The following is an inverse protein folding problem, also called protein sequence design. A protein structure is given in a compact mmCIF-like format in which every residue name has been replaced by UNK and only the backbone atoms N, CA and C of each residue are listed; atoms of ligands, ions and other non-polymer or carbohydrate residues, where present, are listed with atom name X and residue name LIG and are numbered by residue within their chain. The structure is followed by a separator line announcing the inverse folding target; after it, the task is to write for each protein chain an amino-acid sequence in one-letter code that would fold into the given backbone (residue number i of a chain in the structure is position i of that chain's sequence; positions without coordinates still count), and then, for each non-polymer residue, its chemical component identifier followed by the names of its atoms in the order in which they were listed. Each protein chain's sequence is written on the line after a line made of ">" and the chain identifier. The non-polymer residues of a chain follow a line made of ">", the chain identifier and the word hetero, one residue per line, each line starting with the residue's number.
data_IF_756518060857
#
_entry.id   IF_756518060857
#
_cell.length_a   1.000
_cell.length_b   1.000
_cell.length_c   1.000
_cell.angle_alpha   90.00
_cell.angle_beta   90.00
_cell.angle_gamma   90.00
#
_symmetry.space_group_name_H-M   'P 1'
#
loop_
_entity.id
_entity.type
_entity.pdbx_description
1 polymer ?
#
# COMPACT_ATOMS: atom_id res chain seq x y z
N UNK A 1 -17.87 12.70 -75.93
CA UNK A 1 -17.39 13.57 -75.24
C UNK A 1 -17.16 13.06 -73.57
N UNK A 2 -16.04 13.10 -73.46
CA UNK A 2 -15.10 13.49 -72.94
C UNK A 2 -15.19 13.52 -71.00
N UNK A 3 -14.45 12.83 -70.42
CA UNK A 3 -14.20 13.03 -69.31
C UNK A 3 -14.23 12.71 -67.58
N UNK A 4 -14.01 12.49 -66.66
CA UNK A 4 -13.99 13.10 -65.01
C UNK A 4 -14.44 11.36 -64.56
N UNK A 5 -14.24 11.18 -63.50
CA UNK A 5 -12.67 11.61 -62.54
C UNK A 5 -12.56 10.58 -61.59
N UNK A 6 -11.73 9.70 -61.58
CA UNK A 6 -11.06 8.66 -60.87
C UNK A 6 -10.67 9.59 -58.90
N UNK A 7 -11.93 9.25 -57.91
CA UNK A 7 -11.41 9.68 -57.08
C UNK A 7 -10.40 8.69 -56.07
N UNK A 8 -8.99 8.70 -56.10
CA UNK A 8 -8.47 7.92 -54.97
C UNK A 8 -8.59 8.34 -53.57
N UNK A 9 -9.22 7.36 -52.70
CA UNK A 9 -9.83 7.59 -51.30
C UNK A 9 -8.57 7.13 -50.88
N UNK A 10 -7.31 7.66 -49.96
CA UNK A 10 -6.21 7.48 -49.91
C UNK A 10 -7.02 7.20 -48.11
N UNK A 11 -6.70 5.93 -47.50
CA UNK A 11 -6.47 5.61 -46.02
C UNK A 11 -5.83 6.12 -45.76
N UNK A 12 -5.63 7.34 -44.84
CA UNK A 12 -5.01 7.57 -43.95
C UNK A 12 -5.10 6.90 -42.01
N UNK A 13 -4.28 5.40 -42.32
CA UNK A 13 -3.69 4.96 -40.62
C UNK A 13 -2.99 5.66 -39.51
N UNK A 14 -4.50 6.39 -38.95
CA UNK A 14 -3.81 6.69 -37.85
C UNK A 14 -3.15 6.03 -36.76
N UNK A 15 -2.10 5.56 -36.78
CA UNK A 15 -1.39 4.86 -35.86
C UNK A 15 -1.87 5.54 -34.30
N UNK A 16 -2.43 4.40 -33.28
CA UNK A 16 -2.67 4.76 -32.11
C UNK A 16 -1.40 4.85 -31.51
N UNK A 17 -0.47 5.87 -30.74
CA UNK A 17 0.44 5.97 -30.14
C UNK A 17 0.10 5.71 -28.83
N UNK A 18 -0.18 4.57 -28.11
CA UNK A 18 0.01 3.90 -26.78
C UNK A 18 0.66 4.47 -26.06
N UNK A 19 0.49 4.92 -24.95
CA UNK A 19 0.97 5.34 -23.86
C UNK A 19 2.09 4.44 -23.29
N UNK A 20 3.03 4.62 -23.59
CA UNK A 20 4.67 3.89 -22.78
C UNK A 20 4.02 3.42 -21.42
N UNK A 21 4.09 2.09 -21.29
CA UNK A 21 4.09 1.32 -19.93
C UNK A 21 5.29 1.52 -18.99
N UNK A 22 4.77 2.62 -17.86
CA UNK A 22 6.03 2.94 -16.90
C UNK A 22 6.41 1.82 -16.55
N UNK A 23 8.11 1.61 -17.07
CA UNK A 23 8.74 0.27 -16.91
C UNK A 23 8.95 0.67 -15.35
N UNK A 24 8.07 0.14 -14.78
CA UNK A 24 8.41 -0.29 -13.34
C UNK A 24 9.41 -1.20 -13.15
N UNK A 25 9.93 -0.83 -12.35
CA UNK A 25 11.94 -0.98 -11.92
C UNK A 25 12.17 -2.52 -11.72
N UNK A 26 12.72 -3.19 -12.82
CA UNK A 26 13.22 -4.84 -12.69
C UNK A 26 13.90 -4.68 -11.72
N UNK A 27 13.28 -5.98 -10.33
CA UNK A 27 14.07 -6.26 -9.28
C UNK A 27 15.31 -6.97 -10.33
N UNK A 28 16.92 -6.38 -9.34
CA UNK A 28 18.16 -6.66 -9.83
C UNK A 28 18.30 -7.09 -8.57
N UNK A 29 18.29 -8.23 -7.89
CA UNK A 29 19.41 -9.64 -7.41
C UNK A 29 17.99 -10.44 -6.84
N UNK A 30 18.48 -11.81 -6.52
CA UNK A 30 17.61 -12.74 -5.52
C UNK A 30 17.01 -12.20 -4.20
N UNK A 31 16.05 -12.51 -3.78
CA UNK A 31 14.85 -11.53 -3.42
C UNK A 31 15.70 -12.08 -2.14
N UNK A 32 15.69 -10.32 -1.14
CA UNK A 32 15.73 -10.68 0.01
C UNK A 32 14.80 -11.60 1.12
N UNK A 33 15.20 -12.07 2.12
CA UNK A 33 13.93 -12.90 3.03
C UNK A 33 12.68 -12.13 3.13
N UNK A 34 11.84 -12.63 2.67
CA UNK A 34 10.61 -11.72 2.92
C UNK A 34 10.55 -11.49 4.84
N UNK A 35 9.61 -10.17 4.86
CA UNK A 35 9.23 -9.48 6.02
C UNK A 35 8.08 -10.24 6.38
N UNK A 36 8.06 -10.95 7.82
CA UNK A 36 6.70 -11.21 8.53
C UNK A 36 6.38 -10.35 9.17
N UNK A 37 4.54 -9.81 8.29
CA UNK A 37 4.01 -8.99 9.20
C UNK A 37 2.93 -9.67 10.49
N UNK A 38 3.60 -9.63 11.78
CA UNK A 38 3.05 -9.62 12.93
C UNK A 38 1.66 -9.84 13.30
N UNK A 39 1.16 -8.50 12.92
CA UNK A 39 -0.02 -7.55 12.97
C UNK A 39 -0.12 -6.40 12.21
N UNK A 40 -1.39 -6.46 11.68
CA UNK A 40 -1.90 -5.34 10.99
C UNK A 40 -3.51 -4.72 11.96
N UNK A 41 -3.78 -3.44 11.95
CA UNK A 41 -4.84 -3.45 12.83
C UNK A 41 -5.31 -1.42 11.99
N UNK A 42 -6.48 -1.49 11.51
CA UNK A 42 -7.13 -0.37 11.57
C UNK A 42 -8.18 -0.05 11.92
N UNK A 43 -8.79 0.73 12.17
CA UNK A 43 -10.04 1.62 13.36
C UNK A 43 -10.43 2.77 12.54
N UNK A 44 -11.88 3.13 12.41
CA UNK A 44 -12.34 4.30 12.65
C UNK A 44 -13.63 4.05 13.25
N UNK A 45 -13.91 5.22 14.13
CA UNK A 45 -14.82 5.88 15.35
C UNK A 45 -16.17 5.78 14.50
N UNK A 46 -17.59 5.92 14.97
CA UNK A 46 -18.89 5.76 14.45
C UNK A 46 -18.97 6.99 13.65
N UNK A 47 -18.20 8.52 13.92
CA UNK A 47 -18.50 10.06 13.29
C UNK A 47 -19.44 10.65 14.31
N UNK A 48 -20.00 9.76 14.97
CA UNK A 48 -21.25 10.67 16.18
C UNK A 48 -20.72 11.58 17.14
N UNK A 49 -21.50 12.49 17.08
CA UNK A 49 -21.14 13.54 18.18
C UNK A 49 -20.87 12.93 19.80
N UNK A 50 -19.78 13.14 20.09
CA UNK A 50 -19.28 12.79 21.20
C UNK A 50 -17.90 11.80 21.53
N UNK A 51 -18.08 10.73 20.12
CA UNK A 51 -17.38 10.04 19.14
C UNK A 51 -15.55 10.82 19.31
N UNK A 52 -14.83 9.71 19.55
CA UNK A 52 -13.37 9.80 19.24
C UNK A 52 -13.51 10.56 17.44
N UNK A 53 -12.85 11.47 17.42
CA UNK A 53 -12.19 12.03 15.77
C UNK A 53 -11.21 11.23 15.35
N UNK A 54 -10.60 10.04 15.63
CA UNK A 54 -9.26 9.93 14.99
C UNK A 54 -10.12 8.11 14.67
N UNK A 55 -9.36 8.13 13.76
CA UNK A 55 -8.99 7.05 12.80
C UNK A 55 -7.59 6.38 13.23
N UNK A 56 -7.21 5.18 13.12
CA UNK A 56 -6.16 4.82 12.85
C UNK A 56 -5.50 3.82 12.09
N UNK A 57 -3.98 3.39 12.31
CA UNK A 57 -3.94 2.52 11.22
C UNK A 57 -2.38 2.01 11.91
N UNK A 58 -2.04 0.40 12.52
CA UNK A 58 -1.05 0.29 13.12
C UNK A 58 -0.54 -1.19 12.17
N UNK A 59 1.01 -1.52 11.96
CA UNK A 59 1.35 -1.93 11.41
C UNK A 59 2.68 -2.52 12.47
N UNK A 60 2.59 -3.75 13.07
CA UNK A 60 3.87 -4.61 13.17
C UNK A 60 4.44 -5.92 12.18
N UNK A 61 5.75 -5.74 12.29
CA UNK A 61 6.80 -6.72 11.43
C UNK A 61 8.00 -6.89 11.84
N UNK A 62 8.36 -7.97 11.09
CA UNK A 62 9.78 -8.29 11.56
C UNK A 62 10.48 -8.44 10.21
N UNK A 63 12.41 -8.06 10.23
CA UNK A 63 12.81 -8.23 9.12
C UNK A 63 13.91 -9.05 9.28
N UNK A 64 13.91 -10.45 9.01
CA UNK A 64 14.87 -11.24 8.70
C UNK A 64 16.21 -11.29 7.89
N UNK A 65 15.73 -10.36 7.05
CA UNK A 65 17.31 -9.95 6.07
C UNK A 65 18.50 -8.98 7.36
N UNK A 66 17.56 -8.13 8.26
CA UNK A 66 18.47 -7.12 8.85
C UNK A 66 18.82 -7.29 10.26
N UNK A 67 17.84 -7.08 10.85
CA UNK A 67 17.43 -7.58 12.50
C UNK A 67 16.09 -7.89 12.30
N UNK A 68 15.94 -9.25 13.10
CA UNK A 68 14.96 -10.11 13.59
C UNK A 68 14.11 -9.39 14.97
N UNK A 69 14.57 -8.13 14.88
CA UNK A 69 13.64 -6.91 15.90
C UNK A 69 12.57 -6.67 14.81
N UNK A 70 11.47 -6.21 16.22
CA UNK A 70 9.77 -6.07 15.40
C UNK A 70 9.93 -4.53 15.46
N UNK A 71 9.48 -4.13 14.53
CA UNK A 71 9.33 -2.94 13.63
C UNK A 71 7.61 -2.68 13.87
N UNK A 72 7.10 -1.44 14.40
CA UNK A 72 5.85 -0.86 14.79
C UNK A 72 6.03 0.24 13.88
N UNK A 73 4.86 0.31 12.95
CA UNK A 73 4.28 1.66 12.19
C UNK A 73 3.21 1.93 12.99
N UNK A 74 2.89 3.34 12.93
CA UNK A 74 1.71 3.68 13.10
C UNK A 74 1.30 4.84 12.74
N UNK A 75 0.06 5.65 12.77
CA UNK A 75 -0.60 6.58 11.88
C UNK A 75 -1.92 7.07 12.47
N UNK A 76 -2.09 8.08 12.65
CA UNK A 76 -3.69 8.76 13.27
C UNK A 76 -4.04 9.81 12.28
N UNK A 77 -5.33 9.83 11.78
CA UNK A 77 -6.14 10.69 10.80
C UNK A 77 -7.40 11.23 11.58
N UNK A 78 -7.84 12.19 11.29
CA UNK A 78 -9.42 12.70 11.29
C UNK A 78 -10.34 12.46 10.35
N UNK A 79 -11.62 12.70 10.20
CA UNK A 79 -12.13 12.14 9.32
C UNK A 79 -11.84 13.40 8.21
N UNK A 80 -11.82 14.47 8.33
CA UNK A 80 -11.60 15.83 7.31
C UNK A 80 -9.76 14.91 6.86
N UNK A 81 -8.81 14.69 7.72
CA UNK A 81 -7.90 14.22 6.94
C UNK A 81 -8.26 13.10 5.86
N UNK A 82 -9.20 13.04 5.50
CA UNK A 82 -8.99 11.38 5.07
C UNK A 82 -8.02 11.06 3.87
N UNK A 83 -8.65 11.94 2.77
CA UNK A 83 -7.43 11.94 1.78
C UNK A 83 -6.30 12.44 1.81
N UNK A 84 -5.94 13.07 2.50
CA UNK A 84 -4.38 13.71 2.77
C UNK A 84 -3.50 12.61 3.04
N UNK A 85 -4.39 11.62 4.05
CA UNK A 85 -3.12 10.13 4.69
C UNK A 85 -2.89 9.65 3.39
N UNK A 86 -3.06 9.37 2.26
CA UNK A 86 -2.40 8.98 0.65
C UNK A 86 -1.27 9.88 0.51
N UNK A 87 -1.27 10.98 0.82
CA UNK A 87 -0.04 12.00 0.77
C UNK A 87 1.06 11.68 1.36
N UNK A 88 0.73 11.47 2.66
CA UNK A 88 1.86 11.22 3.25
C UNK A 88 2.87 9.75 2.90
N UNK A 89 4.24 10.49 2.89
CA UNK A 89 4.74 9.92 2.43
C UNK A 89 6.32 9.99 3.44
N UNK A 90 6.49 8.72 3.64
CA UNK A 90 7.92 7.70 4.51
C UNK A 90 7.67 7.99 5.86
N UNK A 91 6.17 7.77 6.58
CA UNK A 91 5.81 8.08 8.09
C UNK A 91 6.78 6.99 8.73
N UNK A 92 7.75 7.96 9.50
CA UNK A 92 8.71 7.10 10.28
C UNK A 92 7.97 6.03 11.63
N UNK A 93 8.60 5.17 11.76
CA UNK A 93 8.50 3.86 12.47
C UNK A 93 9.41 3.80 13.35
N UNK A 94 9.10 2.78 14.92
CA UNK A 94 9.61 2.61 15.95
C UNK A 94 10.12 1.43 15.81
N UNK A 95 11.48 1.24 16.22
CA UNK A 95 12.28 0.08 16.46
C UNK A 95 12.09 -0.88 17.90
N UNK A 96 10.78 -1.50 18.05
CA UNK A 96 10.85 -1.98 19.17
C UNK A 96 10.21 -0.76 20.00
N UNK A 97 9.04 -0.33 20.73
CA UNK A 97 8.66 0.24 22.53
C UNK A 97 10.00 0.60 23.11
N UNK A 98 10.84 -0.17 23.38
CA UNK A 98 11.50 0.03 24.29
C UNK A 98 12.85 0.41 23.50
N UNK A 99 13.25 0.35 22.34
CA UNK A 99 14.72 0.81 21.37
C UNK A 99 14.34 2.35 21.02
N UNK A 100 14.26 3.26 21.79
CA UNK A 100 14.19 4.54 21.05
C UNK A 100 14.78 5.28 19.76
N UNK A 101 15.03 3.62 19.00
CA UNK A 101 15.52 4.24 17.65
C UNK A 101 14.77 4.66 16.65
N UNK A 102 14.20 5.61 16.36
CA UNK A 102 13.24 6.26 15.20
C UNK A 102 14.28 6.58 13.82
N UNK A 103 13.38 6.29 12.49
CA UNK A 103 14.05 6.57 11.95
C UNK A 103 14.73 5.71 10.58
N UNK A 104 14.76 4.67 10.50
CA UNK A 104 15.45 3.20 9.30
C UNK A 104 14.17 3.42 8.48
N UNK A 105 13.31 2.54 9.61
CA UNK A 105 12.04 2.45 8.56
C UNK A 105 11.19 3.56 8.72
N UNK A 106 10.21 3.79 7.15
CA UNK A 106 9.32 4.24 7.38
C UNK A 106 8.21 3.56 6.14
N UNK A 107 7.06 4.27 5.98
CA UNK A 107 5.60 3.66 5.45
C UNK A 107 5.30 4.19 5.11
N UNK A 108 4.12 4.00 3.92
CA UNK A 108 3.23 4.84 3.60
C UNK A 108 2.02 4.42 2.83
N UNK A 109 0.69 5.12 3.22
CA UNK A 109 -0.16 3.89 2.49
C UNK A 109 -0.65 4.31 1.16
N UNK A 110 -1.17 3.62 -0.23
CA UNK A 110 -1.47 4.42 -0.88
C UNK A 110 -2.74 3.36 -1.41
N UNK A 111 -3.36 4.13 -2.89
CA UNK A 111 -4.45 4.04 -3.35
C UNK A 111 -4.15 2.36 -4.22
N UNK A 112 -5.24 1.75 -4.04
CA UNK A 112 -5.19 0.40 -5.05
C UNK A 112 -5.06 0.79 -6.39
N UNK A 113 -4.21 0.41 -6.91
CA UNK A 113 -4.29 1.04 -8.62
C UNK A 113 -4.79 0.38 -9.42
N UNK A 114 -5.68 -0.33 -9.39
CA UNK A 114 -6.95 -0.96 -9.89
C UNK A 114 -8.27 0.12 -9.87
N UNK A 115 -8.73 0.24 -11.13
CA UNK A 115 -9.84 0.88 -11.39
C UNK A 115 -10.88 0.16 -11.15
N UNK A 116 -11.47 0.43 -10.38
CA UNK A 116 -12.92 -0.39 -9.90
C UNK A 116 -13.27 -1.02 -8.32
N UNK A 117 -12.00 -0.91 -8.12
CA UNK A 117 -12.19 -1.11 -6.55
C UNK A 117 -11.88 0.14 -5.96
N UNK A 118 -13.08 0.28 -4.67
CA UNK A 118 -13.55 1.05 -3.47
C UNK A 118 -12.02 1.61 -3.04
N UNK A 119 -11.18 2.84 -2.87
CA UNK A 119 -9.91 2.93 -1.92
C UNK A 119 -10.26 3.11 -0.46
N UNK A 120 -9.71 2.30 0.46
CA UNK A 120 -10.32 2.44 1.50
C UNK A 120 -9.09 2.17 2.69
N UNK A 121 -8.67 3.22 3.64
CA UNK A 121 -7.54 3.30 4.49
C UNK A 121 -8.22 2.24 5.32
N UNK A 122 -9.55 1.70 5.46
CA UNK A 122 -9.43 0.90 7.00
C UNK A 122 -9.37 -0.76 5.90
N UNK A 123 -9.85 -0.97 4.93
CA UNK A 123 -9.87 -2.41 4.28
C UNK A 123 -9.57 -2.46 2.93
N UNK A 124 -9.40 -1.64 1.84
CA UNK A 124 -8.77 -1.56 0.83
C UNK A 124 -7.55 -0.44 0.47
N UNK A 125 -6.38 -0.97 0.81
CA UNK A 125 -5.25 -0.37 0.60
C UNK A 125 -3.76 -0.88 -0.03
N UNK A 126 -3.11 -0.28 0.12
CA UNK A 126 -1.44 -0.51 -0.33
C UNK A 126 -0.49 -0.28 0.50
N UNK A 127 0.11 -0.87 1.88
CA UNK A 127 0.88 -0.88 2.17
C UNK A 127 2.78 -0.69 1.75
N UNK A 128 2.59 0.15 1.71
CA UNK A 128 4.80 -0.01 1.06
C UNK A 128 5.47 0.77 2.23
N UNK A 129 6.30 -0.11 2.40
CA UNK A 129 7.54 -0.17 3.68
C UNK A 129 8.55 0.19 2.72
N UNK A 130 9.22 1.08 4.11
CA UNK A 130 10.82 1.33 2.93
C UNK A 130 11.56 1.49 4.36
N UNK A 131 12.90 0.64 4.29
CA UNK A 131 14.07 0.89 4.86
C UNK A 131 15.60 1.39 4.01
N UNK A 132 15.83 2.51 4.84
CA UNK A 132 17.33 3.02 4.44
C UNK A 132 17.87 2.78 5.07
N UNK A 133 18.90 1.72 4.66
CA UNK A 133 20.26 1.27 5.18
C UNK A 133 21.32 1.55 4.66
N UNK A 134 22.41 1.61 5.51
CA UNK A 134 23.78 1.45 5.17
C UNK A 134 24.26 0.65 3.47
N UNK A 135 23.32 -0.37 3.29
CA UNK A 135 24.00 -1.12 1.93
C UNK A 135 23.16 0.05 0.53
N UNK A 136 21.88 0.33 0.70
CA UNK A 136 20.54 0.85 0.10
C UNK A 136 19.23 0.68 0.29
N UNK A 137 18.68 0.91 -0.29
CA UNK A 137 17.22 1.40 0.22
C UNK A 137 16.38 -0.10 0.27
N UNK A 138 15.79 -0.66 0.66
CA UNK A 138 15.39 -1.37 0.43
C UNK A 138 13.47 -0.98 0.87
N UNK A 139 12.57 -2.31 0.00
CA UNK A 139 11.30 -1.92 0.19
C UNK A 139 10.43 -3.56 0.22
N UNK A 140 9.14 -2.96 0.49
CA UNK A 140 7.80 -3.83 0.48
C UNK A 140 7.11 -3.97 0.13
N UNK A 141 5.81 -3.84 -0.55
CA UNK A 141 4.85 -3.12 -1.22
C UNK A 141 3.60 -4.33 -1.02
N UNK A 142 2.63 -4.08 -0.12
CA UNK A 142 1.83 -5.56 -0.29
C UNK A 142 0.36 -4.71 -0.13
N UNK A 143 -0.55 -5.02 -1.64
CA UNK A 143 -2.08 -4.92 -1.10
C UNK A 143 -2.77 -5.45 0.10
N UNK A 144 -3.47 -5.09 0.87
CA UNK A 144 -4.46 -5.46 1.83
C UNK A 144 -5.93 -5.09 1.56
N UNK A 145 -6.64 -6.51 1.47
CA UNK A 145 -8.19 -6.41 0.93
C UNK A 145 -9.07 -7.15 1.90
N UNK A 146 -10.19 -6.45 1.90
CA UNK A 146 -11.16 -7.16 2.71
C UNK A 146 -12.23 -8.28 1.44
N UNK A 147 -12.15 -7.40 0.27
CA UNK A 147 -12.54 -7.80 -0.62
C UNK A 147 -11.89 -8.84 -1.78
N UNK A 148 -12.12 -9.69 -2.02
CA UNK A 148 -11.19 -10.48 -3.36
C UNK A 148 -9.76 -11.14 -2.55
N UNK A 149 -8.87 -11.43 -2.75
CA UNK A 149 -8.00 -12.17 -1.86
C UNK A 149 -8.28 -11.92 -0.45
N UNK A 150 -8.79 -11.18 0.03
CA UNK A 150 -8.89 -11.54 1.49
C UNK A 150 -7.88 -11.41 1.98
N UNK A 151 -6.84 -10.76 2.43
CA UNK A 151 -5.70 -10.96 3.65
C UNK A 151 -6.07 -10.19 5.01
N UNK A 152 -7.55 -9.58 4.83
CA UNK A 152 -7.84 -8.72 5.85
C UNK A 152 -9.36 -8.84 6.16
N UNK A 153 -9.58 -9.18 7.67
CA UNK A 153 -10.64 -9.48 7.99
C UNK A 153 -11.06 -7.96 9.28
N UNK A 154 -12.65 -8.36 9.27
CA UNK A 154 -13.18 -7.20 10.23
C UNK A 154 -14.60 -7.13 9.68
N UNK A 155 -15.16 -6.31 10.99
CA UNK A 155 -16.23 -6.06 10.94
C UNK A 155 -16.59 -4.30 11.49
N UNK A 156 -18.22 -4.23 10.75
CA UNK A 156 -18.59 -2.22 11.40
C UNK A 156 -19.56 -2.86 12.50
N UNK A 157 -20.06 -2.40 13.40
CA UNK A 157 -20.94 -2.73 14.52
C UNK A 157 -21.82 -1.56 14.21
N UNK A 158 -23.54 -1.82 14.66
CA UNK A 158 -24.22 -1.10 14.11
C UNK A 158 -24.33 0.57 14.61
N UNK A 159 -23.39 0.90 15.27
CA UNK A 159 -22.80 2.14 16.26
C UNK A 159 -22.21 2.81 14.91
N UNK A 160 -21.78 2.10 13.81
CA UNK A 160 -20.12 2.87 12.56
C UNK A 160 -19.49 2.69 13.39
N UNK A 161 -18.58 2.15 14.53
CA UNK A 161 -17.26 1.78 14.42
C UNK A 161 -17.33 0.43 13.82
N UNK A 162 -15.73 1.17 13.35
CA UNK A 162 -15.33 -0.11 12.02
C UNK A 162 -13.97 -0.77 12.60
N UNK A 163 -13.73 -2.15 12.22
CA UNK A 163 -12.38 -2.26 13.22
C UNK A 163 -12.15 -3.48 11.77
N UNK A 164 -10.90 -3.76 11.12
CA UNK A 164 -10.12 -4.59 10.64
C UNK A 164 -8.90 -5.09 10.64
N UNK A 165 -8.10 -5.72 10.74
CA UNK A 165 -7.06 -6.57 11.21
C UNK A 165 -6.57 -7.62 9.97
N UNK A 166 -5.65 -8.61 9.86
CA UNK A 166 -4.73 -9.27 9.37
C UNK A 166 -6.01 -10.95 9.28
N UNK A 167 -6.52 -10.81 8.28
CA UNK A 167 -7.97 -12.60 8.53
C UNK A 167 -7.26 -13.62 8.75
N UNK A 168 -7.74 -14.44 9.77
CA UNK A 168 -7.71 -15.70 10.43
C UNK A 168 -6.73 -16.91 9.42
N UNK A 169 -7.91 -16.37 8.29
CA UNK A 169 -7.38 -17.47 7.75
C UNK A 169 -6.44 -17.42 6.35
N UNK A 170 -5.67 -16.61 6.84
CA UNK A 170 -4.07 -16.33 6.17
C UNK A 170 -3.30 -17.26 6.44
N UNK A 171 -2.17 -17.81 5.81
CA UNK A 171 -1.26 -18.51 5.85
C UNK A 171 -0.63 -17.89 6.76
N UNK A 172 -0.09 -18.37 7.98
CA UNK A 172 1.50 -17.55 9.06
C UNK A 172 1.91 -18.55 8.80
N UNK A 173 3.53 -17.80 8.90
CA UNK A 173 3.50 -16.74 9.01
C UNK A 173 2.89 -15.79 7.75
N UNK A 174 2.54 -14.67 7.86
CA UNK A 174 2.40 -13.53 6.68
C UNK A 174 3.95 -12.58 6.22
N UNK A 175 3.86 -13.74 4.74
CA UNK A 175 5.38 -12.91 4.26
C UNK A 175 4.47 -12.19 3.40
N UNK A 176 5.84 -10.77 2.86
CA UNK A 176 5.82 -9.47 2.25
C UNK A 176 6.93 -9.54 1.48
N UNK A 177 7.17 -10.17 0.24
CA UNK A 177 8.44 -9.93 -0.45
C UNK A 177 8.83 -8.80 -0.19
N UNK A 178 10.44 -8.30 0.18
CA UNK A 178 11.00 -7.51 -0.31
C UNK A 178 12.54 -7.20 -1.02
N UNK A 179 12.35 -6.25 -1.68
CA UNK A 179 13.56 -5.87 -2.40
C UNK A 179 14.75 -4.89 -2.80
N UNK A 180 15.75 -4.33 -3.09
CA UNK A 180 16.39 -3.59 -2.77
C UNK A 180 16.25 -2.68 -4.47
N UNK A 181 16.19 -1.51 -3.67
CA UNK A 181 16.05 -0.51 -5.12
C UNK A 181 17.48 -0.30 -5.88
N UNK A 182 17.49 -0.33 -7.23
CA UNK A 182 18.94 0.56 -7.60
C UNK A 182 18.69 2.39 -7.35
N UNK A 183 20.12 2.51 -7.39
CA UNK A 183 19.97 3.85 -7.52
C UNK A 183 20.34 4.44 -8.75
#
# INVERSE_FOLDING_TARGET
>A
MKFQLFQVLALATVAAALPSAQKLDRPLKPPLKPLVINTLSTFAPSGRLGSSPYSFFNVSFTDPEFSNTTVQCNTQWTLAEGDTVWTRKNTDCLIDPKSKRVGEWSFQLLKPTASGEGASLLNNFMLHLRHDWSSGVHVATQKFNFDGERNIGGMCSASGTCQFGLWEGVERPYLVPQFKLER
#
